data_IF_809665432621
#
_entry.id   IF_809665432621
#
_cell.length_a   1.000
_cell.length_b   1.000
_cell.length_c   1.000
_cell.angle_alpha   90.00
_cell.angle_beta   90.00
_cell.angle_gamma   90.00
#
_symmetry.space_group_name_H-M   'P 1'
#
loop_
_entity.id
_entity.type
_entity.pdbx_description
1 polymer ?
#
# COMPACT_ATOMS: atom_id res chain seq x y z
N UNK A 1 -7.42 46.29 -13.99
CA UNK A 1 -6.53 45.94 -14.55
C UNK A 1 -7.08 44.71 -14.69
N UNK A 2 -6.96 43.68 -16.38
CA UNK A 2 -8.50 42.94 -16.62
C UNK A 2 -7.38 41.62 -16.79
N UNK A 3 -7.98 40.38 -16.93
CA UNK A 3 -7.40 38.95 -17.05
C UNK A 3 -6.41 38.92 -18.05
N UNK A 4 -5.30 38.60 -17.99
CA UNK A 4 -4.37 37.88 -19.24
C UNK A 4 -5.13 37.62 -20.48
N UNK A 5 -5.93 36.64 -20.56
CA UNK A 5 -6.66 36.48 -21.61
C UNK A 5 -8.35 35.68 -21.56
N UNK A 6 -9.09 36.16 -22.58
CA UNK A 6 -10.49 35.80 -22.09
C UNK A 6 -10.87 33.69 -21.97
N UNK A 7 -11.20 33.43 -20.74
CA UNK A 7 -11.40 32.26 -20.32
C UNK A 7 -12.80 31.47 -21.47
N UNK A 8 -11.28 30.32 -22.20
CA UNK A 8 -11.99 29.72 -23.86
C UNK A 8 -12.28 27.99 -23.25
N UNK A 9 -11.42 27.45 -22.84
CA UNK A 9 -11.31 25.73 -22.50
C UNK A 9 -11.76 25.66 -21.05
N UNK A 10 -12.93 24.77 -20.57
CA UNK A 10 -12.26 24.08 -19.67
C UNK A 10 -11.16 23.46 -19.38
N UNK A 11 -10.34 23.09 -18.59
CA UNK A 11 -9.55 21.93 -18.98
C UNK A 11 -10.37 20.66 -18.30
N UNK A 12 -9.77 19.84 -19.09
CA UNK A 12 -10.48 18.30 -19.16
C UNK A 12 -9.89 17.56 -17.46
N UNK A 13 -10.82 17.21 -16.68
CA UNK A 13 -10.64 16.51 -15.66
C UNK A 13 -9.85 15.06 -15.94
N UNK A 14 -8.76 14.95 -15.06
CA UNK A 14 -8.57 13.33 -15.61
C UNK A 14 -9.07 12.30 -15.36
N UNK A 15 -9.07 11.14 -16.21
CA UNK A 15 -10.19 10.01 -16.30
C UNK A 15 -10.48 9.78 -15.08
N UNK A 16 -11.91 10.98 -14.42
CA UNK A 16 -12.00 9.97 -12.79
C UNK A 16 -12.63 8.37 -12.56
N UNK A 17 -11.58 7.59 -11.74
CA UNK A 17 -11.96 6.53 -12.34
C UNK A 17 -12.79 6.36 -10.70
N UNK A 18 -13.77 5.69 -10.77
CA UNK A 18 -14.46 5.46 -9.12
C UNK A 18 -13.51 5.37 -7.99
N UNK A 19 -13.75 5.94 -7.39
CA UNK A 19 -13.25 5.95 -5.97
C UNK A 19 -13.00 4.22 -5.42
N UNK A 20 -11.84 3.64 -4.97
CA UNK A 20 -11.97 2.25 -4.77
C UNK A 20 -12.93 2.22 -3.12
N UNK A 21 -13.32 1.15 -3.31
CA UNK A 21 -14.67 0.50 -2.22
C UNK A 21 -14.01 -0.08 -1.12
N UNK A 22 -14.51 0.17 0.25
CA UNK A 22 -13.88 -0.47 0.96
C UNK A 22 -14.51 -1.80 1.17
N UNK A 23 -14.05 -2.91 0.53
CA UNK A 23 -14.47 -4.26 -0.05
C UNK A 23 -15.29 -4.20 -1.27
N UNK A 24 -15.36 -5.55 -1.23
CA UNK A 24 -16.03 -5.77 -2.85
C UNK A 24 -17.15 -5.92 -2.89
N UNK A 25 -18.10 -6.01 -1.62
CA UNK A 25 -19.13 -5.96 -1.16
C UNK A 25 -19.42 -5.68 -0.03
N UNK A 26 -20.92 -5.04 0.56
CA UNK A 26 -21.51 -5.07 2.09
C UNK A 26 -21.18 -5.54 2.84
N UNK A 27 -20.35 -5.99 4.26
CA UNK A 27 -19.87 -7.08 4.84
C UNK A 27 -18.96 -8.17 4.95
N UNK A 28 -18.47 -8.59 3.48
CA UNK A 28 -18.02 -9.23 3.25
C UNK A 28 -16.62 -9.13 3.35
N UNK A 29 -15.55 -9.66 4.02
CA UNK A 29 -13.86 -9.21 4.26
C UNK A 29 -13.69 -10.69 3.99
N UNK A 30 -14.23 -11.77 4.04
CA UNK A 30 -13.73 -13.11 3.24
C UNK A 30 -13.51 -13.02 1.80
N UNK A 31 -12.91 -13.29 0.95
CA UNK A 31 -13.26 -13.65 -0.67
C UNK A 31 -12.89 -15.31 -0.77
N UNK A 32 -14.03 -15.64 -1.57
CA UNK A 32 -14.13 -16.85 -1.78
C UNK A 32 -12.58 -17.18 -2.93
N UNK A 33 -11.36 -18.10 -2.90
CA UNK A 33 -10.05 -18.52 -3.81
C UNK A 33 -11.13 -18.57 -5.19
N UNK A 34 -11.96 -19.47 -5.44
CA UNK A 34 -12.66 -20.03 -6.67
C UNK A 34 -12.80 -18.34 -7.11
N UNK A 35 -13.31 -17.20 -6.90
CA UNK A 35 -13.37 -16.00 -7.54
C UNK A 35 -12.55 -15.65 -7.68
N UNK A 36 -11.29 -15.60 -7.71
CA UNK A 36 -10.32 -15.50 -8.40
C UNK A 36 -9.29 -16.09 -9.24
N UNK A 37 -8.99 -15.19 -9.92
CA UNK A 37 -7.96 -15.90 -11.62
C UNK A 37 -6.87 -15.15 -11.61
N UNK A 38 -5.90 -16.64 -11.30
CA UNK A 38 -4.11 -15.81 -11.06
C UNK A 38 -3.86 -15.87 -12.66
N UNK A 39 -3.37 -14.59 -13.01
CA UNK A 39 -3.04 -14.11 -14.32
C UNK A 39 -1.08 -13.84 -14.18
N UNK A 40 -0.85 -13.28 -12.97
CA UNK A 40 0.52 -12.75 -14.33
C UNK A 40 1.38 -12.59 -12.71
N UNK A 41 2.41 -12.84 -12.33
CA UNK A 41 3.28 -12.87 -10.98
C UNK A 41 3.93 -11.12 -11.62
N UNK A 42 3.45 -10.26 -10.58
CA UNK A 42 4.00 -9.00 -10.35
C UNK A 42 5.10 -8.78 -9.28
N UNK A 43 5.74 -9.11 -8.18
CA UNK A 43 6.85 -9.42 -7.58
C UNK A 43 6.96 -10.41 -6.97
N UNK A 44 7.83 -10.22 -5.72
CA UNK A 44 8.18 -11.06 -5.12
C UNK A 44 8.77 -10.03 -3.67
N UNK A 45 7.60 -9.95 -2.87
CA UNK A 45 8.03 -9.24 -1.61
C UNK A 45 8.54 -9.82 -0.34
N UNK A 46 8.99 -8.94 0.37
CA UNK A 46 9.28 -9.71 1.79
C UNK A 46 8.30 -10.45 2.45
N UNK A 47 7.23 -10.33 2.68
CA UNK A 47 5.79 -11.30 2.77
C UNK A 47 5.06 -11.87 1.74
N UNK A 48 5.99 -12.48 0.56
CA UNK A 48 5.97 -13.45 -0.32
C UNK A 48 5.12 -12.69 -1.55
N UNK A 49 4.90 -13.93 -2.58
CA UNK A 49 4.71 -13.54 -3.58
C UNK A 49 3.44 -13.08 -3.98
N UNK A 50 3.66 -11.74 -5.05
CA UNK A 50 2.56 -10.78 -5.30
C UNK A 50 1.79 -11.07 -6.82
N UNK A 51 0.61 -11.35 -7.07
CA UNK A 51 0.23 -11.78 -8.59
C UNK A 51 -0.62 -11.08 -9.08
N UNK A 52 -0.49 -10.30 -9.99
CA UNK A 52 -1.55 -10.07 -10.69
C UNK A 52 -2.98 -11.16 -11.13
N UNK A 53 -4.14 -10.52 -10.88
CA UNK A 53 -5.18 -11.07 -11.18
C UNK A 53 -6.92 -10.81 -11.61
N UNK A 54 -8.02 -11.49 -11.78
CA UNK A 54 -9.02 -11.03 -11.49
C UNK A 54 -9.77 -11.48 -10.29
N UNK A 55 -11.03 -10.04 -10.27
CA UNK A 55 -12.26 -11.18 -9.22
C UNK A 55 -13.44 -11.54 -10.01
N UNK A 56 -13.70 -12.61 -9.97
CA UNK A 56 -15.14 -12.98 -10.65
C UNK A 56 -14.74 -12.54 -12.29
N UNK A 57 -13.19 -12.80 -12.21
CA UNK A 57 -13.20 -12.44 -14.42
C UNK A 57 -13.03 -10.75 -14.71
N UNK A 58 -13.80 -9.84 -13.74
CA UNK A 58 -13.92 -8.83 -14.24
C UNK A 58 -12.90 -7.27 -13.37
N UNK A 59 -12.70 -7.50 -12.33
CA UNK A 59 -12.15 -6.61 -12.05
C UNK A 59 -10.68 -6.58 -11.01
N UNK A 60 -9.66 -6.16 -12.15
CA UNK A 60 -8.05 -6.44 -11.36
C UNK A 60 -7.79 -5.90 -10.30
N UNK A 61 -7.21 -7.02 -9.82
CA UNK A 61 -6.76 -7.11 -8.63
C UNK A 61 -5.29 -7.83 -8.20
N UNK A 62 -4.31 -6.69 -7.22
CA UNK A 62 -3.38 -7.72 -6.71
C UNK A 62 -3.69 -8.85 -5.41
N UNK A 63 -3.25 -9.93 -5.70
CA UNK A 63 -3.41 -10.83 -4.73
C UNK A 63 -2.02 -11.40 -4.05
N UNK A 64 -1.82 -11.09 -3.05
CA UNK A 64 -0.27 -11.04 -2.14
C UNK A 64 -0.71 -12.42 -1.56
N UNK A 65 0.15 -13.38 -1.95
CA UNK A 65 0.20 -14.74 -1.08
C UNK A 65 1.48 -14.58 0.16
N UNK A 66 0.74 -15.05 1.45
CA UNK A 66 1.73 -14.76 2.72
C UNK A 66 1.84 -16.06 2.88
N UNK A 67 3.50 -16.04 3.61
CA UNK A 67 4.38 -17.47 3.50
C UNK A 67 3.59 -17.99 4.96
N UNK A 68 3.81 -19.43 4.89
CA UNK A 68 3.22 -20.22 6.04
C UNK A 68 4.08 -19.71 7.03
N UNK A 69 3.82 -20.25 8.26
CA UNK A 69 5.01 -19.41 9.61
C UNK A 69 5.31 -17.87 9.86
N UNK A 70 4.65 -17.07 8.95
CA UNK A 70 5.33 -15.08 9.32
C UNK A 70 4.77 -15.13 10.23
N UNK A 71 2.74 -15.92 10.85
CA UNK A 71 2.28 -15.01 11.96
C UNK A 71 1.26 -16.01 12.00
N UNK A 72 0.57 -15.31 14.04
CA UNK A 72 -0.59 -15.75 13.97
C UNK A 72 -2.04 -15.16 13.24
N UNK A 73 -2.29 -16.33 12.44
CA UNK A 73 -3.65 -16.12 11.88
C UNK A 73 -4.82 -15.39 12.50
N UNK A 74 -4.94 -15.40 14.26
CA UNK A 74 -6.20 -14.84 14.42
C UNK A 74 -5.85 -13.11 14.49
N UNK A 75 -4.45 -12.81 15.04
CA UNK A 75 -3.81 -11.55 14.83
C UNK A 75 -4.39 -11.26 13.15
N UNK A 76 -4.21 -11.52 12.36
CA UNK A 76 -3.77 -11.55 10.88
C UNK A 76 -5.10 -10.71 10.66
N UNK A 77 -6.40 -11.59 11.11
CA UNK A 77 -7.63 -12.00 10.72
C UNK A 77 -8.29 -10.69 11.11
N UNK A 78 -8.09 -10.18 12.89
CA UNK A 78 -8.52 -8.62 13.62
C UNK A 78 -8.00 -7.47 13.21
N UNK A 79 -6.64 -7.56 12.43
CA UNK A 79 -6.05 -6.69 12.08
C UNK A 79 -6.67 -5.84 10.47
N UNK A 80 -6.94 -7.34 9.61
CA UNK A 80 -7.31 -7.32 8.44
C UNK A 80 -8.75 -6.60 8.20
N UNK A 81 -9.38 -6.81 9.48
CA UNK A 81 -10.49 -6.39 9.91
C UNK A 81 -10.72 -4.72 9.98
N UNK A 82 -9.72 -4.40 10.88
CA UNK A 82 -9.41 -3.23 10.87
C UNK A 82 -8.86 -2.04 9.79
N UNK A 83 -7.83 -2.76 8.62
CA UNK A 83 -7.46 -2.37 7.46
C UNK A 83 -8.60 -2.40 6.41
N UNK A 84 -9.43 -3.17 6.46
CA UNK A 84 -10.65 -3.43 5.68
C UNK A 84 -11.49 -1.88 5.59
N UNK A 85 -11.89 -1.20 7.26
CA UNK A 85 -11.93 -0.28 7.32
C UNK A 85 -11.72 1.27 6.61
N UNK A 86 -10.18 1.09 6.96
CA UNK A 86 -8.96 2.04 6.27
C UNK A 86 -9.37 2.46 4.99
N UNK A 87 -10.16 3.10 4.33
CA UNK A 87 -10.35 3.95 2.79
C UNK A 87 -10.12 5.72 2.60
N UNK A 88 -9.41 5.41 1.54
CA UNK A 88 -8.53 6.93 1.35
C UNK A 88 -8.25 6.83 0.10
N UNK A 89 -8.17 7.87 -0.60
CA UNK A 89 -7.88 7.86 -2.35
C UNK A 89 -6.39 7.57 -2.83
N UNK A 90 -5.51 7.88 -1.79
CA UNK A 90 -4.01 7.67 -1.47
C UNK A 90 -3.30 6.72 -0.72
N UNK A 91 -4.38 5.37 -0.13
CA UNK A 91 -4.12 4.43 0.48
C UNK A 91 -4.42 3.33 -0.95
N UNK A 92 -3.54 2.10 -0.37
CA UNK A 92 -3.69 0.80 -1.76
C UNK A 92 -5.10 0.03 -1.00
N UNK A 93 -6.32 0.82 -1.61
CA UNK A 93 -7.46 -0.24 -1.11
C UNK A 93 -7.47 -1.88 -0.67
N UNK A 94 -7.75 -2.42 0.28
CA UNK A 94 -7.79 -3.91 0.64
C UNK A 94 -9.14 -4.07 0.41
N UNK A 95 -9.34 -5.06 -0.62
CA UNK A 95 -10.71 -5.68 -0.64
C UNK A 95 -11.08 -6.92 -0.07
N UNK A 96 -10.33 -7.61 0.24
CA UNK A 96 -10.47 -8.32 1.52
C UNK A 96 -9.33 -9.32 1.63
N UNK A 97 -9.99 -10.59 2.15
CA UNK A 97 -8.47 -11.79 2.43
C UNK A 97 -8.80 -13.60 2.30
N UNK A 98 -8.26 -14.40 2.14
CA UNK A 98 -8.82 -15.48 1.91
C UNK A 98 -8.17 -15.87 2.95
N UNK A 99 -8.89 -16.63 4.18
CA UNK A 99 -8.32 -17.73 5.41
C UNK A 99 -8.67 -18.72 5.33
N UNK A 100 -9.28 -18.93 5.26
CA UNK A 100 -10.05 -20.27 5.16
C UNK A 100 -9.36 -21.65 4.22
N UNK A 101 -8.59 -21.21 3.62
CA UNK A 101 -7.73 -21.95 2.74
C UNK A 101 -6.67 -21.68 2.69
N UNK A 102 -5.48 -22.64 2.60
CA UNK A 102 -4.11 -22.22 3.54
C UNK A 102 -3.62 -22.05 0.97
N UNK A 103 -2.75 -21.56 0.81
CA UNK A 103 -2.04 -20.08 1.84
C UNK A 103 -3.07 -18.98 1.94
N UNK A 104 -2.44 -18.32 2.90
CA UNK A 104 -3.66 -17.26 3.23
C UNK A 104 -3.31 -16.14 1.84
N UNK A 105 -4.51 -15.42 1.72
CA UNK A 105 -4.19 -14.41 0.48
C UNK A 105 -4.65 -12.91 0.93
N UNK A 106 -3.97 -11.97 0.53
CA UNK A 106 -4.40 -10.53 0.37
C UNK A 106 -4.85 -10.01 -0.73
N UNK A 107 -6.02 -9.61 -0.92
CA UNK A 107 -6.68 -9.19 -1.92
C UNK A 107 -6.48 -7.50 -2.05
N UNK A 108 -6.23 -6.81 -2.89
CA UNK A 108 -5.92 -5.74 -2.95
C UNK A 108 -5.95 -4.84 -4.53
N UNK A 109 -6.23 -3.24 -4.49
CA UNK A 109 -6.41 -2.74 -5.77
C UNK A 109 -5.02 -2.76 -6.58
N UNK A 110 -5.61 -3.31 -7.53
CA UNK A 110 -4.23 -3.33 -8.69
C UNK A 110 -3.16 -2.06 -9.09
N UNK A 111 -2.20 -2.17 -8.54
CA UNK A 111 -1.36 -0.97 -9.09
C UNK A 111 -0.61 -1.42 -10.51
N UNK A 112 -0.86 -0.75 -11.67
CA UNK A 112 -0.23 -1.08 -12.67
C UNK A 112 0.86 -0.88 -12.98
N UNK A 113 1.72 0.34 -12.69
CA UNK A 113 3.30 0.94 -12.51
C UNK A 113 4.11 0.25 -11.00
N UNK A 114 3.53 -0.73 -10.51
CA UNK A 114 4.11 -1.34 -9.52
C UNK A 114 4.69 -0.38 -8.43
N UNK A 115 5.95 -0.97 -7.73
CA UNK A 115 6.34 0.20 -6.49
C UNK A 115 6.98 1.68 -7.05
N UNK A 116 6.66 2.46 -6.38
CA UNK A 116 7.52 3.88 -6.14
C UNK A 116 8.77 4.08 -6.50
N UNK A 117 9.67 2.93 -5.97
CA UNK A 117 11.23 2.72 -6.10
C UNK A 117 11.51 2.33 -7.24
N UNK A 118 11.18 1.44 -8.26
CA UNK A 118 11.32 1.09 -8.81
C UNK A 118 11.11 2.19 -10.43
N UNK A 119 9.78 2.67 -10.19
CA UNK A 119 9.28 3.68 -10.96
C UNK A 119 10.16 4.54 -11.29
N UNK A 120 10.95 5.66 -10.00
CA UNK A 120 11.59 6.21 -10.02
C UNK A 120 12.84 6.35 -10.80
N UNK A 121 13.20 4.99 -10.60
CA UNK A 121 14.60 4.39 -11.18
C UNK A 121 14.57 4.34 -12.78
N UNK A 122 13.49 3.43 -13.19
CA UNK A 122 13.52 3.55 -14.42
C UNK A 122 13.07 4.89 -15.35
N UNK A 123 12.08 5.57 -15.08
CA UNK A 123 11.71 7.00 -15.40
C UNK A 123 12.64 7.85 -14.98
N UNK A 124 13.82 7.81 -14.79
CA UNK A 124 15.09 9.44 -14.14
C UNK A 124 14.72 10.53 -14.73
N UNK A 125 14.58 10.33 -16.17
CA UNK A 125 14.89 11.44 -16.94
C UNK A 125 13.57 11.91 -17.54
N UNK A 126 12.17 11.67 -16.89
CA UNK A 126 10.94 12.03 -18.10
C UNK A 126 9.94 12.94 -16.62
N UNK A 127 10.41 13.08 -15.27
CA UNK A 127 9.72 13.73 -14.12
C UNK A 127 10.33 15.00 -14.15
N UNK A 128 9.49 16.00 -14.04
CA UNK A 128 9.39 17.39 -13.72
C UNK A 128 9.59 17.60 -12.17
N UNK A 129 10.03 18.64 -11.67
CA UNK A 129 9.85 19.31 -10.48
C UNK A 129 8.80 18.78 -9.78
N UNK A 130 8.25 19.24 -10.29
CA UNK A 130 6.62 19.43 -9.98
C UNK A 130 5.40 18.01 -9.70
N UNK A 131 5.50 17.14 -11.10
CA UNK A 131 5.23 15.67 -10.44
C UNK A 131 5.95 15.00 -9.42
N UNK A 132 7.47 15.53 -8.61
CA UNK A 132 7.91 14.72 -7.62
C UNK A 132 6.94 15.67 -6.43
N UNK A 133 7.09 16.49 -6.82
CA UNK A 133 6.31 17.32 -5.72
C UNK A 133 5.02 17.08 -5.19
N UNK A 134 3.91 16.27 -6.52
CA UNK A 134 2.74 15.74 -6.56
C UNK A 134 2.41 14.43 -5.72
N UNK A 135 3.66 13.56 -6.49
CA UNK A 135 4.05 11.90 -5.93
C UNK A 135 3.91 11.92 -3.84
N UNK A 136 5.01 13.37 -3.27
CA UNK A 136 5.38 13.21 -1.87
C UNK A 136 3.87 13.86 -1.18
N UNK A 137 3.00 14.78 -2.37
CA UNK A 137 1.92 15.27 -1.72
C UNK A 137 0.92 13.68 -1.42
N UNK A 138 0.60 13.26 -2.51
CA UNK A 138 -0.05 11.87 -2.65
C UNK A 138 0.11 10.67 -0.99
N UNK A 139 1.67 10.97 -0.90
CA UNK A 139 2.28 10.52 0.02
C UNK A 139 1.71 10.71 1.54
N UNK A 140 1.74 12.04 1.11
CA UNK A 140 1.43 13.19 2.72
C UNK A 140 -0.31 12.69 2.99
N UNK A 141 -0.73 13.07 2.31
CA UNK A 141 -2.30 12.73 2.27
C UNK A 141 -2.73 11.35 2.81
N UNK A 142 -1.90 10.54 2.33
CA UNK A 142 -2.13 9.41 3.35
C UNK A 142 -2.26 8.76 4.41
N UNK A 143 -0.99 9.46 4.73
CA UNK A 143 -0.17 9.31 6.34
C UNK A 143 -0.95 10.48 7.08
N UNK A 144 -1.54 11.61 6.34
CA UNK A 144 -2.48 12.46 7.82
C UNK A 144 -3.49 11.42 7.85
N UNK A 145 -4.54 10.51 6.88
CA UNK A 145 -5.10 10.29 6.66
C UNK A 145 -4.89 8.87 7.98
N UNK A 146 -3.57 8.06 7.69
CA UNK A 146 -3.38 7.20 8.69
C UNK A 146 -3.46 7.74 10.32
N UNK A 147 -2.98 8.86 10.52
CA UNK A 147 -2.81 9.71 11.98
C UNK A 147 -4.02 9.87 12.65
N UNK A 148 -4.62 10.68 11.70
CA UNK A 148 -5.90 10.89 11.91
C UNK A 148 -6.89 9.29 12.91
N UNK A 149 -6.80 8.29 12.16
CA UNK A 149 -7.00 7.22 12.27
C UNK A 149 -5.88 6.06 13.37
N UNK A 150 -5.39 6.82 14.15
CA UNK A 150 -4.32 6.75 14.83
C UNK A 150 -3.55 5.59 14.46
N UNK A 151 -3.18 4.99 13.68
CA UNK A 151 -2.71 3.82 12.90
C UNK A 151 -1.15 4.10 12.26
N UNK A 152 -0.44 3.48 12.65
CA UNK A 152 0.86 3.69 12.53
C UNK A 152 1.11 2.52 11.30
N UNK A 153 1.78 3.15 10.39
CA UNK A 153 2.43 2.48 9.08
C UNK A 153 4.10 2.00 9.32
N UNK A 154 4.39 2.16 10.42
CA UNK A 154 6.07 1.43 10.98
C UNK A 154 7.38 0.94 9.60
N UNK A 155 6.38 1.16 8.40
CA UNK A 155 7.81 0.95 7.13
C UNK A 155 7.61 1.77 6.23
N UNK A 156 7.05 3.08 6.71
CA UNK A 156 7.00 3.61 5.24
C UNK A 156 7.89 3.95 4.37
N UNK A 157 8.37 3.96 3.38
CA UNK A 157 9.28 4.01 1.90
C UNK A 157 8.80 3.74 0.77
N UNK A 158 9.69 4.52 -0.19
CA UNK A 158 9.18 4.78 -1.73
C UNK A 158 8.92 2.56 -2.11
N UNK A 159 9.02 1.98 -1.22
CA UNK A 159 9.18 0.53 -1.77
C UNK A 159 7.74 0.41 -1.69
N UNK A 160 7.08 0.71 -0.32
CA UNK A 160 5.81 0.14 0.08
C UNK A 160 4.84 1.44 -0.20
N UNK A 161 4.88 1.96 -1.61
CA UNK A 161 4.05 3.25 -2.06
C UNK A 161 4.44 2.84 -3.37
N UNK A 162 2.87 1.97 -4.00
CA UNK A 162 2.70 2.31 -5.48
C UNK A 162 2.05 2.90 -6.36
N UNK A 163 2.75 2.56 -7.64
CA UNK A 163 1.99 3.65 -8.50
C UNK A 163 0.91 3.23 -9.21
N UNK A 164 -0.40 3.45 -9.59
CA UNK A 164 -1.01 3.76 -10.50
C UNK A 164 -1.13 3.68 -11.99
N UNK A 165 -2.45 3.60 -12.87
CA UNK A 165 -1.82 3.77 -14.60
C UNK A 165 -2.14 4.90 -14.82
N UNK A 166 -2.50 5.56 -13.48
CA UNK A 166 -2.62 7.37 -14.50
C UNK A 166 -1.95 8.42 -13.37
N UNK A 167 -0.37 7.38 -12.74
CA UNK A 167 0.59 8.32 -12.00
C UNK A 167 0.50 8.82 -10.88
N UNK A 168 -0.91 8.05 -10.22
CA UNK A 168 -0.86 8.64 -8.90
C UNK A 168 -0.20 7.40 -7.81
N UNK A 169 0.64 8.21 -6.77
CA UNK A 169 1.03 7.38 -6.02
C UNK A 169 -0.03 7.35 -4.81
N UNK A 170 -0.07 5.68 -4.18
CA UNK A 170 -0.74 5.46 -2.96
C UNK A 170 -0.30 4.53 -1.75
N UNK A 171 -0.05 4.77 -1.02
CA UNK A 171 0.73 3.98 0.25
C UNK A 171 0.12 2.60 0.45
N UNK A 172 0.81 1.61 0.31
CA UNK A 172 0.74 0.14 0.64
C UNK A 172 1.06 -0.45 1.76
N UNK A 173 1.18 -1.87 2.01
CA UNK A 173 1.57 -2.55 3.34
C UNK A 173 1.59 -1.51 4.97
N UNK A 174 0.51 -0.90 4.75
CA UNK A 174 0.36 -0.04 6.10
C UNK A 174 -0.48 -1.30 7.05
N UNK A 175 0.26 -1.93 8.31
CA UNK A 175 -0.08 -2.43 9.23
C UNK A 175 0.65 -4.19 9.25
N UNK A 176 1.30 -4.56 7.86
CA UNK A 176 1.86 -5.52 7.70
C UNK A 176 3.48 -5.76 8.51
N UNK A 177 4.02 -4.99 9.05
CA UNK A 177 5.27 -4.74 9.70
C UNK A 177 4.92 -5.18 11.28
N UNK A 178 3.30 -5.35 11.53
CA UNK A 178 3.13 -6.02 12.91
C UNK A 178 3.49 -6.77 13.16
N UNK A 179 3.10 -8.05 11.78
CA UNK A 179 2.82 -8.96 11.94
C UNK A 179 4.22 -10.36 11.33
N UNK A 180 5.48 -9.57 11.51
CA UNK A 180 6.57 -10.46 11.29
C UNK A 180 6.99 -11.02 13.01
N UNK A 181 6.94 -12.33 12.98
CA UNK A 181 7.48 -12.58 13.88
C UNK A 181 8.83 -12.22 14.39
N UNK A 182 8.69 -11.89 15.65
CA UNK A 182 9.66 -10.67 16.23
C UNK A 182 10.97 -11.60 16.16
N UNK A 183 11.64 -12.82 15.90
CA UNK A 183 12.32 -13.12 15.57
C UNK A 183 13.15 -12.89 14.02
N UNK A 184 12.50 -12.37 13.16
CA UNK A 184 13.03 -12.21 11.83
C UNK A 184 13.21 -10.72 11.86
N UNK A 185 12.58 -9.70 12.95
CA UNK A 185 12.57 -8.77 12.84
C UNK A 185 13.86 -7.84 14.22
N UNK A 186 13.95 -8.85 15.23
CA UNK A 186 14.77 -8.54 16.28
C UNK A 186 15.86 -9.67 16.54
N UNK A 187 15.84 -10.94 16.05
CA UNK A 187 16.70 -12.00 16.49
C UNK A 187 17.83 -12.11 15.59
N UNK A 188 19.24 -11.60 15.99
CA UNK A 188 20.79 -12.66 15.36
C UNK A 188 21.07 -11.61 14.13
N UNK A 189 21.94 -10.76 14.11
CA UNK A 189 22.77 -10.44 13.19
C UNK A 189 23.27 -10.83 11.62
N UNK A 190 21.85 -10.25 10.99
CA UNK A 190 21.48 -10.53 9.91
C UNK A 190 20.42 -10.17 9.14
N UNK A 191 19.26 -9.50 9.63
CA UNK A 191 17.48 -9.40 9.43
C UNK A 191 17.07 -8.39 9.43
N UNK A 192 16.91 -7.17 8.05
CA UNK A 192 15.80 -6.69 7.56
C UNK A 192 15.06 -5.56 8.07
N UNK A 193 15.74 -5.41 9.60
CA UNK A 193 14.96 -3.96 9.92
C UNK A 193 15.29 -2.69 8.77
N UNK A 194 14.44 -1.92 8.51
CA UNK A 194 14.84 -0.81 7.84
C UNK A 194 15.59 0.42 8.62
N UNK A 195 16.23 0.32 8.74
CA UNK A 195 17.61 1.09 9.34
C UNK A 195 17.20 2.48 8.83
N UNK A 196 18.37 2.13 7.60
CA UNK A 196 17.90 3.95 6.87
C UNK A 196 16.48 5.05 6.82
N UNK A 197 14.97 4.37 7.71
CA UNK A 197 14.05 5.14 7.56
C UNK A 197 13.71 4.74 8.75
N UNK A 198 14.60 4.48 9.67
CA UNK A 198 14.33 4.53 11.24
C UNK A 198 14.83 5.98 12.36
N UNK A 199 13.96 6.24 12.89
CA UNK A 199 14.86 7.36 13.90
C UNK A 199 15.37 6.75 14.80
N UNK A 200 16.24 7.85 15.99
CA UNK A 200 16.65 7.03 16.97
C UNK A 200 15.99 6.06 17.86
N UNK A 201 14.56 7.02 18.56
CA UNK A 201 13.84 6.11 19.31
C UNK A 201 13.18 4.68 18.93
N UNK A 202 13.26 4.42 17.88
CA UNK A 202 12.55 3.14 17.13
C UNK A 202 13.78 1.80 17.14
N UNK A 203 15.12 2.63 16.82
CA UNK A 203 16.49 2.01 16.67
C UNK A 203 17.06 1.60 17.56
N UNK A 204 17.13 2.45 18.80
CA UNK A 204 17.31 1.80 20.62
C UNK A 204 16.48 1.28 21.73
N UNK A 205 15.02 1.74 21.27
CA UNK A 205 14.00 1.71 22.08
C UNK A 205 12.91 0.59 21.54
N UNK A 206 13.09 0.85 20.24
CA UNK A 206 11.64 -0.03 19.15
C UNK A 206 10.37 0.82 20.19
N UNK A 207 10.30 2.09 19.69
CA UNK A 207 9.38 2.72 20.41
C UNK A 207 8.88 3.70 18.98
N UNK A 208 7.84 2.91 18.50
CA UNK A 208 7.04 3.52 17.47
C UNK A 208 6.10 4.72 18.02
N UNK A 209 6.07 5.38 16.89
CA UNK A 209 4.65 6.87 17.02
C UNK A 209 4.65 7.36 15.74
N UNK A 210 3.45 8.32 15.81
CA UNK A 210 2.86 9.10 14.10
C UNK A 210 4.44 9.59 13.80
N UNK A 211 5.18 9.78 14.95
CA UNK A 211 6.65 11.05 14.76
C UNK A 211 7.73 9.82 14.28
N UNK A 212 7.89 9.11 14.26
CA UNK A 212 8.31 7.64 13.62
C UNK A 212 8.05 7.38 11.98
N UNK A 213 6.68 7.89 11.89
CA UNK A 213 5.95 7.52 10.29
C UNK A 213 6.57 8.93 9.53
N UNK A 214 6.57 10.08 10.53
CA UNK A 214 7.24 11.36 10.11
C UNK A 214 8.59 11.30 9.57
N UNK A 215 9.06 10.75 10.05
CA UNK A 215 11.15 10.35 10.00
C UNK A 215 10.98 9.96 9.20
N UNK A 216 10.29 8.42 9.09
CA UNK A 216 10.31 7.86 7.55
C UNK A 216 9.53 8.37 6.22
N UNK A 217 8.74 9.63 5.98
CA UNK A 217 8.56 10.52 5.24
C UNK A 217 9.56 11.24 4.69
N UNK A 218 10.30 11.82 5.29
CA UNK A 218 11.43 12.61 5.18
C UNK A 218 12.65 11.63 4.38
#
# INVERSE_FOLDING_TARGET
SGLISRLKYPVSQHKKSAPSTAGLGYGSWEIDPKDLTFLKELGTGQFGVVKYGKWRGQYNVAIKMIREGSMSEDEFIDEAKVMMNLSHEKLVQLYGVCTKQRPIFIITEYMANGCLLNFLRETRQRFQPAQLLEMCKDVCEAMEYLESKQFLHRDLAARNCLVNDQGIVKVSDFGLSRYVLDDEYTSSMGSKFPVRWSPPEVLLYSKFSSKSDVWSFG
#
